data_IF_484995172139
#
_entry.id   IF_484995172139
#
_cell.length_a   1.000
_cell.length_b   1.000
_cell.length_c   1.000
_cell.angle_alpha   90.00
_cell.angle_beta   90.00
_cell.angle_gamma   90.00
#
_symmetry.space_group_name_H-M   'P 1'
#
loop_
_entity.id
_entity.type
_entity.pdbx_description
1 polymer ?
#
# COMPACT_ATOMS: atom_id res chain seq x y z
N UNK A 1 -9.50 7.41 15.31
CA UNK A 1 -8.25 7.82 14.76
C UNK A 1 -7.71 6.96 13.26
N UNK A 2 -7.59 7.71 12.52
CA UNK A 2 -7.19 7.34 11.28
C UNK A 2 -5.66 7.14 10.36
N UNK A 3 -5.41 6.12 10.22
CA UNK A 3 -4.15 5.94 9.86
C UNK A 3 -4.19 5.71 7.80
N UNK A 4 -3.37 6.04 7.03
CA UNK A 4 -3.21 5.77 6.23
C UNK A 4 -1.90 5.30 5.83
N UNK A 5 -1.83 4.12 5.26
CA UNK A 5 -0.44 2.88 5.10
C UNK A 5 -0.90 3.02 3.44
N UNK A 6 0.43 3.28 2.65
CA UNK A 6 1.26 3.03 1.67
C UNK A 6 1.92 1.79 1.15
N UNK A 7 1.69 1.18 0.82
CA UNK A 7 2.46 0.08 -0.08
C UNK A 7 2.38 -0.11 -1.35
N UNK A 8 2.93 0.58 -2.64
CA UNK A 8 2.37 0.52 -3.53
C UNK A 8 2.90 -1.47 -4.25
N UNK A 9 4.01 -2.07 -3.29
CA UNK A 9 4.09 -3.39 -3.92
C UNK A 9 3.69 -4.58 -3.64
N UNK A 10 3.37 -5.71 -4.46
CA UNK A 10 2.92 -7.10 -3.90
C UNK A 10 3.98 -8.10 -3.90
N UNK A 11 5.38 -7.56 -4.28
CA UNK A 11 6.13 -8.42 -4.50
C UNK A 11 6.99 -8.84 -3.38
N UNK A 12 7.20 -10.27 -3.25
CA UNK A 12 7.99 -10.70 -1.73
C UNK A 12 6.99 -10.86 -0.37
N UNK A 13 8.07 -10.27 0.30
CA UNK A 13 7.87 -10.18 2.01
C UNK A 13 7.06 -9.00 2.32
N UNK A 14 6.66 -7.75 1.90
CA UNK A 14 6.29 -6.81 1.80
C UNK A 14 4.38 -6.77 2.65
N UNK A 15 4.03 -7.74 2.08
CA UNK A 15 2.30 -7.94 2.34
C UNK A 15 2.07 -8.57 3.82
N UNK A 16 3.03 -9.18 4.04
CA UNK A 16 3.12 -9.63 5.21
C UNK A 16 3.60 -8.99 6.67
N UNK A 17 4.51 -7.95 6.58
CA UNK A 17 4.51 -7.18 7.46
C UNK A 17 3.66 -5.95 7.20
N UNK A 18 2.96 -5.95 6.32
CA UNK A 18 1.38 -4.79 6.25
C UNK A 18 0.41 -5.51 6.71
N UNK A 19 -0.32 -6.93 6.59
CA UNK A 19 -0.91 -7.20 7.31
C UNK A 19 -0.28 -7.56 8.75
N UNK A 20 0.41 -7.40 9.56
CA UNK A 20 0.68 -7.31 10.87
C UNK A 20 0.67 -6.21 11.20
N UNK A 21 1.40 -5.13 10.68
CA UNK A 21 0.73 -3.98 11.22
C UNK A 21 -0.79 -3.42 11.39
N UNK A 22 -1.50 -4.10 9.86
CA UNK A 22 -3.02 -3.50 10.10
C UNK A 22 -3.73 -4.19 11.03
N UNK A 23 -3.36 -5.46 10.98
CA UNK A 23 -3.75 -6.59 12.39
C UNK A 23 -3.71 -5.67 13.74
N UNK A 24 -2.36 -4.94 14.04
CA UNK A 24 -2.01 -4.30 14.88
C UNK A 24 -2.97 -3.29 15.22
N UNK A 25 -3.19 -2.29 14.45
CA UNK A 25 -3.50 -1.02 14.19
C UNK A 25 -5.22 -0.97 14.20
N UNK A 26 -5.64 -2.29 13.88
CA UNK A 26 -7.64 -2.50 14.13
C UNK A 26 -7.58 -3.53 15.24
N UNK A 27 -6.52 -3.59 16.02
CA UNK A 27 -7.12 -3.70 17.50
C UNK A 27 -6.67 -2.92 17.92
N UNK A 28 -6.48 -2.45 17.82
CA UNK A 28 -6.17 -0.76 18.96
C UNK A 28 -7.20 0.64 18.68
N UNK A 29 -8.36 0.12 17.38
CA UNK A 29 -9.40 0.93 17.09
C UNK A 29 -9.06 1.84 16.22
N UNK A 30 -8.40 1.74 15.57
CA UNK A 30 -7.97 2.83 14.48
C UNK A 30 -8.52 2.15 13.37
N UNK A 31 -8.98 3.41 12.62
CA UNK A 31 -9.29 3.47 11.36
C UNK A 31 -8.50 3.30 10.15
N UNK A 32 -8.27 2.24 9.26
CA UNK A 32 -6.62 2.00 8.79
C UNK A 32 -7.29 1.91 7.58
N UNK A 33 -6.69 2.60 6.39
CA UNK A 33 -6.99 2.53 5.01
C UNK A 33 -5.38 2.38 4.17
N UNK A 34 -5.44 1.33 3.49
CA UNK A 34 -4.04 1.00 2.76
C UNK A 34 -4.36 0.89 1.29
N UNK A 35 -3.48 2.49 0.87
CA UNK A 35 -3.61 2.51 -0.66
C UNK A 35 -2.33 2.08 -1.19
N UNK A 36 -2.52 1.26 -1.80
CA UNK A 36 -1.43 0.52 -2.76
C UNK A 36 -2.01 0.37 -4.22
N UNK A 37 -1.15 0.01 -4.93
CA UNK A 37 -1.66 -0.24 -6.60
C UNK A 37 -2.54 -1.36 -7.32
N UNK A 38 -3.57 -0.92 -8.49
CA UNK A 38 -4.49 -2.13 -8.09
C UNK A 38 -3.55 -3.34 -8.59
N UNK A 39 -2.62 -3.23 -9.20
CA UNK A 39 -2.11 -5.07 -9.96
C UNK A 39 -1.97 -5.80 -8.42
N UNK A 40 -1.09 -4.90 -7.52
CA UNK A 40 -1.61 -5.81 -6.05
C UNK A 40 -2.31 -6.28 -5.40
N UNK A 41 -3.98 -5.08 -5.47
CA UNK A 41 -5.52 -5.52 -5.16
C UNK A 41 -5.44 -6.87 -6.01
N UNK A 42 -4.82 -7.20 -7.03
CA UNK A 42 -5.65 -8.34 -8.21
C UNK A 42 -4.13 -9.28 -7.61
N UNK A 43 -3.38 -9.40 -7.33
CA UNK A 43 -2.22 -10.34 -7.08
C UNK A 43 -2.89 -11.85 -6.16
N UNK A 44 -2.18 -12.90 -6.32
CA UNK A 44 -2.40 -13.94 -5.44
C UNK A 44 -1.93 -13.69 -3.83
N UNK A 45 -0.49 -13.04 -4.24
CA UNK A 45 0.02 -12.76 -2.72
C UNK A 45 -0.85 -11.50 -1.70
N UNK A 46 -1.53 -10.45 -2.16
CA UNK A 46 -2.85 -9.61 -1.71
C UNK A 46 -3.98 -10.86 -0.80
N UNK A 47 -4.13 -11.81 -1.97
CA UNK A 47 -5.66 -12.74 -1.34
C UNK A 47 -5.19 -13.34 -0.20
N UNK A 48 -3.76 -14.10 -0.44
CA UNK A 48 -3.09 -15.15 0.51
C UNK A 48 -2.89 -14.08 2.03
N UNK A 49 -2.58 -12.67 2.06
CA UNK A 49 -1.95 -12.02 2.57
C UNK A 49 -2.80 -11.58 3.84
N UNK A 50 -3.57 -10.26 2.87
CA UNK A 50 -4.62 -9.27 3.42
C UNK A 50 -6.36 -9.76 2.98
N UNK A 51 -6.66 -10.78 1.84
CA UNK A 51 -7.81 -11.02 2.21
C UNK A 51 -8.70 -11.88 3.23
N UNK A 52 -7.95 -12.56 3.86
CA UNK A 52 -8.85 -12.79 5.14
C UNK A 52 -9.12 -11.84 6.24
N UNK A 53 -8.93 -10.37 6.07
CA UNK A 53 -8.90 -8.96 6.54
C UNK A 53 -10.63 -8.61 6.10
N UNK A 54 -11.26 -9.04 5.18
CA UNK A 54 -12.34 -8.91 4.93
C UNK A 54 -13.63 -8.18 5.44
N UNK A 55 -13.31 -6.66 5.46
CA UNK A 55 -14.28 -5.48 6.54
C UNK A 55 -13.70 -5.04 7.74
N UNK A 56 -12.65 -5.00 7.97
CA UNK A 56 -11.55 -4.18 8.66
C UNK A 56 -11.05 -2.85 8.62
N UNK A 57 -10.58 -3.28 7.30
CA UNK A 57 -10.19 -1.90 7.23
C UNK A 57 -10.38 -1.73 5.39
N UNK A 58 -10.09 -0.32 5.12
CA UNK A 58 -9.80 0.08 3.61
C UNK A 58 -8.51 -0.56 2.96
N UNK A 59 -9.14 -0.34 1.49
CA UNK A 59 -8.29 -0.31 0.53
C UNK A 59 -8.63 0.90 -0.28
N UNK A 60 -7.29 1.24 -1.05
CA UNK A 60 -7.38 2.16 -2.29
C UNK A 60 -6.65 1.91 -2.89
N UNK A 61 -7.05 1.73 -4.15
CA UNK A 61 -6.33 1.36 -5.43
C UNK A 61 -6.11 2.17 -6.25
N UNK A 62 -4.42 2.78 -6.52
CA UNK A 62 -3.80 3.33 -7.48
C UNK A 62 -3.97 2.67 -8.89
N UNK A 63 -3.80 3.58 -9.97
CA UNK A 63 -3.75 2.72 -11.19
C UNK A 63 -2.64 3.64 -11.87
N UNK A 64 -1.80 4.80 -11.06
CA UNK A 64 -0.42 4.89 -11.46
C UNK A 64 0.43 4.53 -11.72
N UNK A 65 0.45 3.30 -11.37
CA UNK A 65 1.81 2.67 -11.45
C UNK A 65 1.72 1.74 -12.91
N UNK A 66 3.03 1.38 -12.90
CA UNK A 66 3.12 0.33 -14.45
C UNK A 66 3.64 -0.92 -14.18
N UNK A 67 3.71 -1.97 -14.49
CA UNK A 67 4.32 -3.24 -14.52
C UNK A 67 5.73 -3.13 -14.78
N UNK A 68 6.54 -3.74 -14.52
CA UNK A 68 8.12 -4.17 -14.57
C UNK A 68 7.80 -5.08 -15.74
N UNK A 69 8.81 -5.54 -16.18
CA UNK A 69 9.24 -6.64 -17.55
C UNK A 69 8.75 -7.87 -16.71
N UNK A 70 9.23 -7.97 -15.25
CA UNK A 70 8.87 -9.01 -14.24
C UNK A 70 7.70 -9.35 -13.52
N UNK A 71 6.63 -8.53 -14.09
CA UNK A 71 5.37 -8.49 -13.56
C UNK A 71 4.86 -8.13 -12.13
N UNK A 72 6.38 -7.09 -11.94
CA UNK A 72 6.20 -6.65 -9.85
C UNK A 72 5.54 -5.15 -10.49
N UNK A 73 5.21 -4.48 -9.70
CA UNK A 73 4.84 -3.26 -10.08
C UNK A 73 6.45 -2.11 -9.81
N UNK A 74 6.43 -1.18 -10.73
CA UNK A 74 7.67 -0.07 -10.83
C UNK A 74 7.39 0.85 -9.92
N UNK A 75 7.93 0.76 -9.05
CA UNK A 75 7.75 1.68 -8.02
C UNK A 75 9.07 2.67 -8.03
N UNK A 76 10.72 2.41 -8.47
CA UNK A 76 11.90 2.36 -9.00
C UNK A 76 11.67 3.39 -10.33
N UNK A 77 13.08 4.71 -9.88
CA UNK A 77 12.90 5.89 -11.66
C UNK A 77 12.15 6.45 -11.31
N UNK A 78 12.15 7.78 -12.27
CA UNK A 78 11.49 8.55 -12.26
C UNK A 78 9.85 8.63 -12.14
N UNK A 79 9.44 7.74 -13.26
CA UNK A 79 7.84 7.06 -13.13
C UNK A 79 7.11 6.97 -12.13
N UNK A 80 8.24 6.25 -11.02
CA UNK A 80 7.85 5.42 -10.37
C UNK A 80 7.32 6.09 -8.30
N UNK A 81 8.21 6.94 -8.87
CA UNK A 81 8.55 7.79 -7.78
C UNK A 81 7.47 8.87 -7.95
N UNK A 82 7.22 10.16 -8.88
CA UNK A 82 5.97 10.73 -9.38
C UNK A 82 4.81 10.13 -9.12
N UNK A 83 4.89 8.66 -9.84
CA UNK A 83 3.27 8.37 -9.45
C UNK A 83 3.08 7.60 -8.17
N UNK A 84 4.71 7.46 -7.15
CA UNK A 84 4.28 7.33 -5.45
C UNK A 84 4.13 8.46 -5.17
N UNK A 85 4.86 9.68 -5.16
CA UNK A 85 4.05 11.14 -4.78
C UNK A 85 2.26 11.23 -5.13
N UNK A 86 2.42 11.22 -5.93
CA UNK A 86 0.58 11.67 -6.38
C UNK A 86 -0.08 10.61 -5.88
N UNK A 87 0.01 9.18 -5.85
CA UNK A 87 -0.74 8.70 -5.39
C UNK A 87 -0.97 8.80 -3.99
N UNK A 88 0.07 9.07 -2.78
CA UNK A 88 0.38 9.72 -1.50
C UNK A 88 -0.48 11.15 -1.59
N UNK A 89 0.19 11.87 -2.01
CA UNK A 89 -0.74 13.16 -2.09
C UNK A 89 -2.41 12.88 -2.42
N UNK A 90 -2.95 12.32 -3.09
CA UNK A 90 -4.33 11.76 -3.29
C UNK A 90 -4.63 11.14 -1.76
N UNK A 91 -4.33 10.27 -1.69
CA UNK A 91 -4.54 9.33 -0.31
C UNK A 91 -4.26 10.36 0.70
N UNK A 92 -3.80 11.01 1.11
CA UNK A 92 -3.82 12.25 2.46
C UNK A 92 -4.54 13.27 1.66
N UNK A 93 -5.36 14.17 0.83
CA UNK A 93 -6.06 14.94 0.29
C UNK A 93 -7.50 13.85 0.94
N UNK A 94 -7.74 12.92 0.23
CA UNK A 94 -9.16 12.22 0.70
C UNK A 94 -9.35 11.56 1.91
N UNK A 95 -8.39 11.10 2.69
CA UNK A 95 -8.55 10.07 3.53
C UNK A 95 -8.66 11.32 4.77
N UNK A 96 -7.64 12.09 4.55
CA UNK A 96 -7.22 13.37 5.83
C UNK A 96 -6.27 12.82 7.01
N UNK A 97 -5.78 11.56 6.99
CA UNK A 97 -5.42 10.59 8.13
C UNK A 97 -4.75 11.23 9.40
N UNK A 98 -4.88 11.01 10.63
CA UNK A 98 -4.23 11.39 11.67
C UNK A 98 -2.55 11.17 11.65
N UNK A 99 -2.61 9.50 11.13
CA UNK A 99 -1.81 9.14 11.02
C UNK A 99 -0.87 8.62 9.50
N UNK A 100 0.35 8.80 9.20
CA UNK A 100 0.80 8.34 7.64
C UNK A 100 1.73 7.58 7.79
N UNK A 101 1.88 6.34 7.35
CA UNK A 101 3.04 4.85 7.55
C UNK A 101 3.41 5.04 5.74
N UNK A 102 4.81 4.79 5.93
CA UNK A 102 5.21 4.04 4.44
C UNK A 102 6.58 3.20 5.35
N UNK A 103 6.01 2.34 4.57
CA UNK A 103 6.91 0.83 4.49
C UNK A 103 7.94 1.09 3.99
N UNK A 104 9.34 1.70 4.24
CA UNK A 104 10.39 2.00 3.94
C UNK A 104 11.08 0.87 3.41
N UNK A 105 11.09 -0.33 2.71
CA UNK A 105 11.87 -1.34 3.17
C UNK A 105 12.88 -1.25 1.63
N UNK A 106 12.52 -0.68 0.66
CA UNK A 106 13.63 -0.97 -0.74
C UNK A 106 14.15 0.74 -0.58
N UNK A 107 15.61 0.93 -0.76
CA UNK A 107 15.95 2.54 -1.17
C UNK A 107 14.99 2.52 -2.24
N UNK A 108 15.04 4.06 -2.38
CA UNK A 108 14.27 4.57 -3.86
C UNK A 108 15.83 4.73 -4.61
N UNK A 109 16.36 3.54 -4.92
CA UNK A 109 17.69 3.30 -5.74
C UNK A 109 17.70 4.25 -6.94
N UNK A 110 18.85 4.84 -6.95
CA UNK A 110 18.87 5.50 -8.10
C UNK A 110 19.14 4.90 -9.38
#
# INVERSE_FOLDING_TARGET
MRALLFEPQFAGHNLVYVRHLIEALCALGVDVTLQTSRQATESEEFTKHLGAFDGNFDVLASDLFDLSKTGGVRVNGPAGLFSSLRTILDGLKTIKPDHFYVPFGNPLAH
#
